data_IF_586565066339
#
_entry.id   IF_586565066339
#
_cell.length_a   1.000
_cell.length_b   1.000
_cell.length_c   1.000
_cell.angle_alpha   90.00
_cell.angle_beta   90.00
_cell.angle_gamma   90.00
#
_symmetry.space_group_name_H-M   'P 1'
#
loop_
_entity.id
_entity.type
_entity.pdbx_description
1 polymer ?
#
# COMPACT_ATOMS: atom_id res chain seq x y z
N UNK A 1 65.37 22.43 24.06
CA UNK A 1 65.10 21.46 23.82
C UNK A 1 63.92 21.13 24.32
N UNK A 2 63.11 20.54 23.25
CA UNK A 2 61.89 20.21 22.80
C UNK A 2 61.01 19.40 23.68
N UNK A 3 59.84 19.30 23.62
CA UNK A 3 59.17 17.97 24.16
C UNK A 3 58.34 17.17 22.83
N UNK A 4 58.14 15.77 23.00
CA UNK A 4 57.87 15.17 22.33
C UNK A 4 56.55 14.74 21.43
N UNK A 5 56.87 14.37 20.31
CA UNK A 5 55.48 14.22 19.26
C UNK A 5 54.12 13.79 20.14
N UNK A 6 53.21 14.53 19.11
CA UNK A 6 52.04 13.70 19.57
C UNK A 6 52.16 12.65 18.72
N UNK A 7 50.95 11.54 19.75
CA UNK A 7 50.81 10.26 19.03
C UNK A 7 49.57 10.49 18.61
N UNK A 8 49.45 10.11 16.82
CA UNK A 8 48.27 10.07 16.13
C UNK A 8 47.19 8.86 16.70
N UNK A 9 45.81 9.21 17.13
CA UNK A 9 44.85 8.04 17.20
C UNK A 9 44.40 8.11 15.85
N UNK A 10 44.73 6.28 15.85
CA UNK A 10 43.80 6.08 14.33
C UNK A 10 42.67 6.11 14.46
N UNK A 11 41.64 6.98 13.60
CA UNK A 11 40.09 6.69 13.62
C UNK A 11 39.85 5.60 13.27
N UNK A 12 38.94 4.59 13.63
CA UNK A 12 38.50 3.70 13.57
C UNK A 12 37.24 3.86 12.62
N UNK A 13 37.55 3.07 11.35
CA UNK A 13 36.68 2.85 10.02
C UNK A 13 35.71 1.32 10.48
N UNK A 14 34.72 1.66 10.94
CA UNK A 14 33.52 1.24 11.29
C UNK A 14 32.55 0.99 10.05
N UNK A 15 32.84 0.51 9.15
CA UNK A 15 31.94 1.27 7.99
C UNK A 15 31.48 -0.42 7.03
N UNK A 16 32.68 -1.45 6.27
CA UNK A 16 32.44 -2.24 5.61
C UNK A 16 32.08 -3.27 6.29
N UNK A 17 32.15 -4.15 7.13
CA UNK A 17 32.24 -5.32 7.78
C UNK A 17 30.99 -5.26 8.14
N UNK A 18 30.17 -4.29 9.13
CA UNK A 18 28.58 -4.95 9.45
C UNK A 18 27.18 -4.72 8.38
N UNK A 19 27.71 -4.31 6.93
CA UNK A 19 26.95 -4.27 5.85
C UNK A 19 27.16 -5.84 5.12
N UNK A 20 28.17 -5.98 4.82
CA UNK A 20 28.34 -7.25 4.20
C UNK A 20 27.81 -8.03 5.26
N UNK A 21 27.94 -8.41 6.58
CA UNK A 21 27.54 -9.30 7.48
C UNK A 21 25.75 -9.43 7.20
N UNK A 22 25.01 -8.25 6.81
CA UNK A 22 23.55 -8.18 7.09
C UNK A 22 23.22 -8.80 5.79
N UNK A 23 24.29 -8.32 4.48
CA UNK A 23 23.63 -9.02 3.33
C UNK A 23 23.79 -10.72 3.03
N UNK A 24 24.93 -11.02 4.15
CA UNK A 24 25.31 -12.62 3.67
C UNK A 24 24.23 -13.15 4.93
N UNK A 25 23.64 -12.82 6.30
CA UNK A 25 22.39 -12.88 6.79
C UNK A 25 21.24 -13.27 5.87
N UNK A 26 20.74 -12.19 5.23
CA UNK A 26 19.52 -12.46 4.41
C UNK A 26 19.50 -13.40 3.39
N UNK A 27 20.85 -13.20 2.47
CA UNK A 27 21.12 -14.45 1.50
C UNK A 27 21.03 -15.66 1.81
N UNK A 28 21.92 -16.44 3.21
CA UNK A 28 21.66 -17.07 4.16
C UNK A 28 20.27 -17.39 4.19
N UNK A 29 19.45 -16.76 4.55
CA UNK A 29 17.47 -16.83 4.91
C UNK A 29 16.87 -17.34 3.69
N UNK A 30 17.44 -16.52 2.93
CA UNK A 30 16.89 -16.80 1.40
C UNK A 30 17.15 -18.04 0.62
N UNK A 31 18.06 -18.88 0.60
CA UNK A 31 18.46 -20.39 0.36
C UNK A 31 18.25 -21.10 1.55
N UNK A 32 18.04 -20.83 2.89
CA UNK A 32 17.85 -22.05 3.41
C UNK A 32 15.87 -22.20 3.46
N UNK A 33 14.96 -20.72 3.03
CA UNK A 33 13.80 -21.15 2.44
C UNK A 33 13.56 -21.57 1.58
N UNK A 34 14.20 -21.58 0.38
CA UNK A 34 14.55 -22.14 -0.77
C UNK A 34 14.82 -23.57 -0.42
N UNK A 35 15.81 -23.99 0.36
CA UNK A 35 15.82 -25.87 -0.27
C UNK A 35 14.58 -26.15 0.70
N UNK A 36 13.82 -25.16 1.59
CA UNK A 36 12.63 -26.29 2.78
C UNK A 36 11.51 -25.97 2.43
N UNK A 37 11.19 -25.21 1.34
CA UNK A 37 10.35 -24.96 0.93
C UNK A 37 9.07 -25.92 0.68
N UNK A 38 7.88 -25.52 1.17
CA UNK A 38 6.68 -26.53 0.63
C UNK A 38 5.59 -25.80 0.55
N UNK A 39 4.36 -26.31 0.30
CA UNK A 39 3.33 -26.72 -0.23
C UNK A 39 2.13 -26.72 0.46
N UNK A 40 1.48 -25.24 1.47
CA UNK A 40 0.65 -26.27 2.83
C UNK A 40 -0.45 -26.51 1.54
N UNK A 41 -1.08 -26.20 0.73
CA UNK A 41 -2.37 -26.40 -0.01
C UNK A 41 -1.89 -27.90 -0.67
N UNK A 42 -1.04 -28.64 -0.25
CA UNK A 42 -1.56 -29.94 -1.03
C UNK A 42 -1.86 -30.57 -0.44
N UNK A 43 -2.87 -31.35 -1.09
CA UNK A 43 -4.21 -32.26 -0.90
C UNK A 43 -4.54 -32.82 0.31
N UNK A 44 -3.08 -33.35 0.95
CA UNK A 44 -2.99 -34.23 2.20
C UNK A 44 -2.94 -33.29 3.22
N UNK A 45 -2.44 -31.63 3.32
CA UNK A 45 -2.43 -30.90 4.13
C UNK A 45 -3.54 -30.03 3.67
N UNK A 46 -4.52 -29.89 3.07
CA UNK A 46 -5.65 -29.16 2.97
C UNK A 46 -6.72 -30.35 4.15
N UNK A 47 -7.02 -30.97 4.02
CA UNK A 47 -7.26 -32.29 5.33
C UNK A 47 -7.08 -32.04 6.34
N UNK A 48 -5.41 -31.90 6.77
CA UNK A 48 -5.20 -31.65 7.73
C UNK A 48 -5.68 -30.00 8.40
N UNK A 49 -5.47 -29.31 7.40
CA UNK A 49 -6.04 -27.86 7.70
C UNK A 49 -7.65 -28.10 7.90
N UNK A 50 -8.18 -28.82 7.51
CA UNK A 50 -9.52 -28.51 7.78
C UNK A 50 -9.80 -29.04 9.47
N UNK A 51 -9.09 -29.92 9.65
CA UNK A 51 -9.23 -30.52 11.15
C UNK A 51 -8.83 -29.60 12.33
N UNK A 52 -8.29 -28.85 11.82
CA UNK A 52 -7.34 -27.78 12.91
C UNK A 52 -8.49 -26.36 13.23
N UNK A 53 -7.70 -26.57 14.65
CA UNK A 53 -8.88 -25.34 15.63
C UNK A 53 -7.69 -24.04 14.20
N UNK A 54 -8.37 -23.44 14.52
CA UNK A 54 -7.99 -22.35 13.73
C UNK A 54 -6.38 -21.52 14.47
N UNK A 55 -6.65 -21.24 15.54
CA UNK A 55 -5.84 -20.46 16.40
C UNK A 55 -3.92 -20.75 16.25
N UNK A 56 -4.21 -21.58 16.09
CA UNK A 56 -2.04 -21.70 15.84
C UNK A 56 -1.80 -21.38 14.45
N UNK A 57 -0.39 -21.09 14.42
CA UNK A 57 0.37 -20.27 13.46
C UNK A 57 0.65 -21.80 12.83
N UNK A 58 0.84 -22.23 11.17
CA UNK A 58 1.10 -23.14 10.48
C UNK A 58 2.59 -22.36 9.87
N UNK A 59 4.12 -22.63 10.88
CA UNK A 59 5.26 -22.58 10.20
C UNK A 59 6.14 -23.57 10.18
N UNK A 60 6.59 -23.97 9.26
CA UNK A 60 8.09 -25.05 9.50
C UNK A 60 9.15 -24.66 10.71
N UNK A 61 9.96 -25.29 10.95
CA UNK A 61 10.98 -24.86 11.81
C UNK A 61 11.67 -24.10 11.40
N UNK A 62 12.50 -24.18 10.08
CA UNK A 62 13.15 -23.33 9.48
C UNK A 62 12.93 -22.09 9.22
N UNK A 63 11.23 -21.81 8.92
CA UNK A 63 10.68 -20.55 8.51
C UNK A 63 10.48 -19.98 10.57
N UNK A 64 10.09 -21.03 11.54
CA UNK A 64 10.03 -20.47 12.69
C UNK A 64 11.80 -19.54 13.16
N UNK A 65 12.53 -20.28 12.82
CA UNK A 65 13.97 -20.03 12.86
C UNK A 65 14.34 -18.75 12.01
N UNK A 66 14.08 -18.60 10.58
CA UNK A 66 14.42 -17.56 10.04
C UNK A 66 13.69 -16.26 10.72
N UNK A 67 12.09 -16.51 11.14
CA UNK A 67 11.73 -15.27 12.04
C UNK A 67 12.24 -14.74 13.16
N UNK A 68 12.90 -15.85 14.02
CA UNK A 68 13.03 -15.69 15.33
C UNK A 68 14.81 -14.85 14.98
N UNK A 69 15.47 -14.92 13.71
CA UNK A 69 16.60 -14.19 13.66
C UNK A 69 16.66 -13.19 13.76
N UNK A 70 15.38 -12.59 12.28
CA UNK A 70 15.64 -11.23 12.31
C UNK A 70 14.61 -10.59 13.32
N UNK A 71 13.65 -11.07 13.81
CA UNK A 71 13.11 -10.20 14.76
C UNK A 71 13.90 -10.04 15.95
N UNK A 72 14.92 -9.98 16.38
CA UNK A 72 15.63 -9.58 17.52
C UNK A 72 16.00 -8.04 17.09
N UNK A 73 16.20 -7.01 15.97
CA UNK A 73 16.61 -6.13 15.43
C UNK A 73 15.69 -5.57 14.60
N UNK A 74 15.24 -4.04 15.03
CA UNK A 74 14.12 -3.28 14.07
C UNK A 74 14.31 -3.17 12.66
N UNK A 75 16.20 -3.05 12.54
CA UNK A 75 16.78 -2.27 11.12
C UNK A 75 16.98 -3.90 10.38
N UNK A 76 17.15 -5.00 11.20
CA UNK A 76 17.68 -6.32 10.41
C UNK A 76 15.78 -6.41 9.84
N UNK A 77 15.02 -6.67 10.67
CA UNK A 77 13.88 -7.02 10.22
C UNK A 77 13.22 -6.05 9.08
N UNK A 78 13.09 -5.07 8.92
CA UNK A 78 12.20 -4.32 8.08
C UNK A 78 14.02 -4.29 6.64
N UNK A 79 14.87 -4.24 6.85
CA UNK A 79 15.55 -4.76 5.67
C UNK A 79 15.24 -6.14 5.19
N UNK A 80 14.93 -7.10 5.41
CA UNK A 80 14.89 -8.56 5.18
C UNK A 80 13.26 -8.42 5.10
N UNK A 81 12.11 -7.76 5.67
CA UNK A 81 10.78 -7.63 4.53
C UNK A 81 11.10 -6.79 3.63
N UNK A 82 12.07 -6.43 3.19
CA UNK A 82 11.86 -5.14 2.19
C UNK A 82 12.62 -5.91 1.36
N UNK A 83 13.38 -7.31 1.17
CA UNK A 83 14.40 -8.00 0.23
C UNK A 83 13.08 -8.56 -0.36
N UNK A 84 12.76 -9.29 0.96
CA UNK A 84 11.32 -10.57 0.59
C UNK A 84 10.33 -9.66 -0.27
N UNK A 85 10.36 -8.82 -0.07
CA UNK A 85 8.89 -8.18 -1.02
C UNK A 85 9.66 -7.92 -2.17
N UNK A 86 10.69 -7.35 -2.55
CA UNK A 86 11.19 -7.34 -3.99
C UNK A 86 11.60 -8.28 -4.68
N UNK A 87 12.02 -9.04 -3.88
CA UNK A 87 11.74 -10.97 -4.32
C UNK A 87 10.53 -11.48 -5.07
N UNK A 88 9.49 -11.26 -4.04
CA UNK A 88 8.23 -11.23 -4.61
C UNK A 88 7.71 -10.55 -5.57
N UNK A 89 7.99 -9.42 -6.12
CA UNK A 89 7.73 -8.62 -6.76
C UNK A 89 8.23 -8.81 -8.33
N UNK A 90 9.75 -9.33 -8.33
CA UNK A 90 10.61 -9.54 -9.21
C UNK A 90 10.53 -10.58 -9.93
N UNK A 91 10.00 -11.46 -9.06
CA UNK A 91 9.65 -12.96 -9.59
C UNK A 91 8.47 -14.22 -9.40
N UNK A 92 7.27 -13.16 -9.65
CA UNK A 92 6.05 -12.98 -9.76
C UNK A 92 5.76 -14.24 -10.63
N UNK A 93 6.22 -14.41 -11.57
CA UNK A 93 5.45 -15.37 -12.54
C UNK A 93 6.41 -16.40 -12.77
N UNK A 94 8.00 -16.35 -12.32
CA UNK A 94 8.93 -17.40 -12.44
C UNK A 94 9.27 -18.11 -10.84
N UNK A 95 8.35 -17.48 -10.11
CA UNK A 95 8.87 -18.44 -8.51
C UNK A 95 8.22 -19.49 -8.68
N UNK A 96 8.96 -20.44 -7.85
CA UNK A 96 7.94 -22.43 -7.49
C UNK A 96 6.93 -21.66 -6.62
N UNK A 97 6.04 -22.39 -6.72
CA UNK A 97 5.04 -21.86 -5.95
C UNK A 97 5.30 -22.33 -4.16
N UNK A 98 5.85 -22.88 -3.94
CA UNK A 98 6.02 -23.50 -2.77
C UNK A 98 7.10 -22.25 -1.82
N UNK A 99 8.23 -21.84 -3.07
CA UNK A 99 8.98 -20.69 -2.05
C UNK A 99 8.21 -19.48 -1.75
N UNK A 100 7.25 -19.23 -3.11
CA UNK A 100 6.07 -17.70 -2.77
C UNK A 100 5.55 -17.71 -1.63
N UNK A 101 4.73 -19.23 -0.99
CA UNK A 101 3.99 -19.59 -0.39
C UNK A 101 4.92 -19.39 1.53
N UNK A 102 6.16 -20.21 1.14
CA UNK A 102 7.03 -20.00 2.06
C UNK A 102 7.80 -18.29 2.84
N UNK A 103 8.01 -17.63 1.27
CA UNK A 103 8.24 -16.11 1.53
C UNK A 103 6.82 -15.55 2.43
N UNK A 104 5.66 -15.70 2.03
CA UNK A 104 4.69 -14.96 2.37
C UNK A 104 4.04 -15.69 3.88
N UNK A 105 4.86 -16.71 4.02
CA UNK A 105 4.61 -17.25 5.92
C UNK A 105 5.45 -16.55 6.62
N UNK A 106 6.79 -16.61 6.05
CA UNK A 106 7.92 -15.52 6.92
C UNK A 106 7.51 -14.29 7.12
N UNK A 107 7.12 -13.69 5.56
CA UNK A 107 6.44 -12.11 5.53
C UNK A 107 5.98 -12.05 6.54
N UNK A 108 4.61 -12.66 6.81
CA UNK A 108 3.89 -12.42 8.01
C UNK A 108 3.48 -12.98 9.46
N UNK A 109 4.73 -13.93 9.16
CA UNK A 109 4.99 -14.19 10.67
C UNK A 109 6.20 -13.38 11.45
N UNK A 110 6.99 -12.73 10.76
CA UNK A 110 7.67 -11.37 11.15
C UNK A 110 6.86 -10.12 11.62
N UNK A 111 5.94 -10.48 10.63
CA UNK A 111 5.25 -8.79 10.65
C UNK A 111 4.29 -9.44 12.12
N UNK A 112 3.83 -10.50 12.29
CA UNK A 112 3.17 -11.23 13.40
C UNK A 112 3.64 -10.44 15.10
N UNK A 113 5.04 -10.79 14.46
CA UNK A 113 5.70 -11.23 15.85
C UNK A 113 6.17 -9.27 16.09
N UNK A 114 5.79 -8.77 15.27
CA UNK A 114 6.29 -7.44 15.35
C UNK A 114 4.62 -6.64 16.16
N UNK A 115 3.53 -7.16 15.67
CA UNK A 115 2.32 -6.42 15.70
C UNK A 115 2.11 -5.44 14.86
N UNK A 116 3.32 -5.84 13.22
CA UNK A 116 2.35 -4.86 12.59
C UNK A 116 1.35 -5.43 11.31
N UNK A 117 0.18 -5.33 11.38
CA UNK A 117 -0.77 -5.59 10.35
C UNK A 117 -0.98 -5.05 9.45
N UNK A 118 -0.70 -3.50 9.41
CA UNK A 118 -0.04 -2.92 8.29
C UNK A 118 0.60 -3.63 7.30
N UNK A 119 1.41 -3.92 7.31
CA UNK A 119 2.57 -4.59 6.17
C UNK A 119 2.17 -5.78 5.67
N UNK A 120 1.34 -6.64 6.80
CA UNK A 120 0.77 -7.79 6.17
C UNK A 120 -0.67 -7.40 5.64
N UNK A 121 -1.32 -6.28 5.62
CA UNK A 121 -2.72 -5.89 4.75
C UNK A 121 -2.22 -5.31 3.52
N UNK A 122 -0.84 -4.13 3.82
CA UNK A 122 -0.62 -3.78 2.36
C UNK A 122 -0.11 -4.67 1.19
N UNK A 123 0.43 -6.28 1.68
CA UNK A 123 0.96 -7.04 0.96
C UNK A 123 -0.12 -7.80 0.41
N UNK A 124 -1.25 -8.04 1.21
CA UNK A 124 -2.52 -8.50 0.83
C UNK A 124 -3.77 -7.94 -0.12
N UNK A 125 -3.31 -6.54 0.31
CA UNK A 125 -4.12 -5.62 -0.84
C UNK A 125 -2.81 -5.64 -2.42
N UNK A 126 -1.85 -5.90 -2.51
CA UNK A 126 -0.95 -5.89 -3.44
C UNK A 126 -1.14 -7.19 -4.29
N UNK A 127 -1.79 -8.55 -3.40
CA UNK A 127 -1.66 -9.22 -4.35
C UNK A 127 -3.27 -9.47 -4.46
N UNK A 128 -4.03 -9.02 -3.96
CA UNK A 128 -5.54 -8.87 -4.61
C UNK A 128 -5.64 -8.02 -5.66
N UNK A 129 -5.19 -6.97 -5.87
CA UNK A 129 -4.87 -5.49 -6.94
C UNK A 129 -4.35 -5.67 -8.23
N UNK A 130 -2.59 -6.64 -7.78
CA UNK A 130 -1.92 -6.63 -8.86
C UNK A 130 -2.01 -7.96 -9.95
N UNK A 131 -3.46 -8.72 -9.89
CA UNK A 131 -3.59 -9.44 -10.82
C UNK A 131 -2.56 -10.93 -10.19
N UNK A 132 -2.63 -11.13 -8.83
CA UNK A 132 -1.90 -12.92 -8.83
C UNK A 132 -2.69 -13.53 -9.34
N UNK A 133 -2.41 -14.78 -9.91
CA UNK A 133 -3.19 -15.74 -10.73
C UNK A 133 -4.13 -16.79 -9.15
N UNK A 134 -2.88 -17.00 -8.26
CA UNK A 134 -2.87 -17.58 -6.99
C UNK A 134 -3.42 -16.99 -5.44
N UNK A 135 -3.66 -14.90 -6.27
CA UNK A 135 -4.03 -14.41 -4.88
C UNK A 135 -4.90 -14.98 -3.66
N UNK A 136 -5.86 -15.71 -3.80
CA UNK A 136 -6.64 -16.73 -2.51
C UNK A 136 -5.58 -17.47 -1.87
N UNK A 137 -4.76 -18.57 -3.13
CA UNK A 137 -3.93 -19.55 -2.42
C UNK A 137 -3.18 -18.64 -1.31
N UNK A 138 -2.44 -17.70 -1.80
CA UNK A 138 -1.99 -16.88 -0.78
C UNK A 138 -2.06 -16.09 0.46
N UNK A 139 -3.50 -15.76 0.24
CA UNK A 139 -3.99 -15.12 0.95
C UNK A 139 -4.36 -16.28 2.72
N UNK A 140 -4.77 -17.21 2.03
CA UNK A 140 -5.24 -18.63 2.99
C UNK A 140 -3.91 -19.25 3.59
N UNK A 141 -2.65 -19.03 2.45
CA UNK A 141 -1.41 -18.92 3.38
C UNK A 141 -1.09 -17.69 4.50
N UNK A 142 -1.32 -17.12 3.99
CA UNK A 142 -0.91 -15.31 5.28
C UNK A 142 -1.82 -15.82 6.37
N UNK A 143 -3.27 -16.26 6.05
CA UNK A 143 -4.04 -16.64 7.29
C UNK A 143 -3.64 -17.79 8.44
N UNK A 144 -2.96 -18.59 7.24
CA UNK A 144 -2.68 -19.90 8.17
C UNK A 144 -1.10 -19.40 9.46
N UNK A 145 -0.29 -18.84 8.56
CA UNK A 145 0.93 -18.02 9.46
C UNK A 145 0.22 -17.07 10.22
N UNK A 146 -1.16 -16.32 10.37
CA UNK A 146 -1.46 -15.47 11.65
C UNK A 146 -3.10 -15.40 11.79
N UNK A 147 -3.92 -16.12 12.05
CA UNK A 147 -5.16 -16.27 11.75
C UNK A 147 -5.67 -15.18 12.09
N UNK A 148 -5.53 -14.09 13.11
CA UNK A 148 -6.10 -12.99 13.66
C UNK A 148 -5.49 -11.39 12.37
N UNK A 149 -4.73 -11.98 11.61
CA UNK A 149 -4.37 -10.92 10.70
C UNK A 149 -5.35 -10.19 9.89
N UNK A 150 -6.55 -10.44 9.85
CA UNK A 150 -7.90 -9.51 9.22
C UNK A 150 -8.90 -9.29 10.27
N UNK A 151 -8.96 -10.26 11.15
CA UNK A 151 -9.66 -9.70 12.08
C UNK A 151 -10.24 -8.50 12.63
N UNK A 152 -9.18 -7.24 12.26
CA UNK A 152 -9.49 -6.26 12.45
C UNK A 152 -10.67 -5.37 11.72
N UNK A 153 -12.05 -4.96 12.20
CA UNK A 153 -12.94 -4.23 11.28
C UNK A 153 -12.36 -2.84 10.70
N UNK A 154 -11.18 -2.60 10.23
CA UNK A 154 -10.76 -1.78 9.36
C UNK A 154 -11.50 -1.79 8.17
N UNK A 155 -11.50 -0.30 7.37
CA UNK A 155 -12.43 -0.20 5.98
C UNK A 155 -11.65 -1.37 5.22
N UNK A 156 -10.00 -1.52 5.51
CA UNK A 156 -9.27 -2.34 4.63
C UNK A 156 -9.33 -3.52 4.36
N UNK A 157 -9.52 -3.92 5.50
CA UNK A 157 -9.95 -5.76 6.14
C UNK A 157 -10.88 -6.00 5.32
N UNK A 158 -11.76 -4.88 5.44
CA UNK A 158 -13.17 -5.10 4.72
C UNK A 158 -13.31 -5.36 2.80
N UNK A 159 -12.59 -4.86 2.99
CA UNK A 159 -12.39 -4.52 1.28
C UNK A 159 -11.47 -5.94 0.96
N UNK A 160 -10.81 -6.53 1.73
CA UNK A 160 -9.79 -7.73 1.54
C UNK A 160 -10.70 -9.17 1.50
N UNK A 161 -11.70 -8.90 2.28
CA UNK A 161 -12.23 -9.82 2.88
C UNK A 161 -13.46 -10.27 1.66
N UNK A 162 -14.22 -8.86 1.08
CA UNK A 162 -15.14 -8.65 -0.10
C UNK A 162 -14.41 -9.36 -1.53
N UNK A 163 -12.89 -8.96 -1.38
CA UNK A 163 -12.45 -9.09 -3.06
C UNK A 163 -11.55 -10.81 -2.63
N UNK A 164 -11.64 -11.14 -1.72
CA UNK A 164 -11.00 -12.13 -1.58
C UNK A 164 -11.93 -13.17 -2.12
N UNK A 165 -13.10 -13.16 -1.41
CA UNK A 165 -14.13 -14.37 -1.75
C UNK A 165 -14.76 -14.23 -2.93
N UNK A 166 -14.46 -12.85 -3.58
CA UNK A 166 -15.06 -12.77 -5.18
C UNK A 166 -14.14 -13.72 -5.82
N UNK A 167 -12.85 -13.71 -5.51
CA UNK A 167 -11.92 -14.67 -6.31
C UNK A 167 -11.47 -15.74 -5.69
N UNK A 168 -11.94 -16.04 -4.68
CA UNK A 168 -11.64 -17.73 -4.09
C UNK A 168 -12.85 -18.59 -4.64
N UNK A 169 -12.51 -19.49 -4.92
CA UNK A 169 -13.00 -20.82 -5.30
C UNK A 169 -13.03 -22.44 -5.03
N UNK A 170 -13.63 -23.46 -5.21
CA UNK A 170 -13.09 -24.59 -4.29
C UNK A 170 -12.84 -24.88 -3.45
N UNK A 171 -12.14 -25.63 -2.98
CA UNK A 171 -11.41 -25.78 -1.60
C UNK A 171 -11.32 -24.77 -1.04
N UNK A 172 -10.09 -24.12 -1.90
CA UNK A 172 -10.12 -22.62 -1.17
C UNK A 172 -10.74 -21.45 -0.68
N UNK A 173 -11.86 -21.68 -1.05
CA UNK A 173 -13.00 -20.85 -0.92
C UNK A 173 -13.49 -21.37 0.57
N UNK A 174 -14.03 -22.63 0.80
CA UNK A 174 -14.27 -23.38 1.71
C UNK A 174 -13.39 -23.14 3.00
N UNK A 175 -12.11 -23.48 2.94
CA UNK A 175 -10.97 -23.50 3.72
C UNK A 175 -10.94 -21.51 4.51
N UNK A 176 -10.79 -21.00 3.71
CA UNK A 176 -10.98 -19.43 3.94
C UNK A 176 -12.50 -18.74 4.98
N UNK A 177 -13.75 -19.36 3.68
CA UNK A 177 -14.88 -18.98 4.68
C UNK A 177 -14.74 -19.40 6.37
N UNK A 178 -14.07 -21.03 6.16
CA UNK A 178 -13.96 -21.63 8.04
C UNK A 178 -12.57 -20.52 8.95
N UNK A 179 -11.64 -19.82 8.04
CA UNK A 179 -10.52 -19.05 9.21
C UNK A 179 -10.64 -18.10 9.01
N UNK A 180 -11.95 -17.42 8.30
CA UNK A 180 -12.21 -16.02 8.14
C UNK A 180 -13.36 -15.96 8.70
N UNK A 181 -14.25 -16.84 9.29
CA UNK A 181 -15.55 -17.30 9.64
C UNK A 181 -16.66 -16.45 8.64
N UNK A 182 -16.52 -16.45 7.43
CA UNK A 182 -17.26 -15.96 6.44
C UNK A 182 -19.17 -17.04 6.37
N UNK A 183 -18.91 -17.63 7.25
CA UNK A 183 -20.29 -18.68 7.46
C UNK A 183 -21.39 -17.78 8.76
N UNK A 184 -20.20 -17.12 9.56
CA UNK A 184 -20.80 -16.88 10.74
C UNK A 184 -20.91 -15.28 10.77
N UNK A 185 -20.15 -14.64 9.50
CA UNK A 185 -20.20 -12.87 9.02
C UNK A 185 -19.45 -13.06 7.55
N UNK A 186 -20.51 -13.43 7.05
CA UNK A 186 -20.14 -12.79 5.36
C UNK A 186 -19.73 -11.47 4.68
N UNK A 187 -18.96 -11.62 4.37
CA UNK A 187 -18.13 -10.26 3.38
C UNK A 187 -19.58 -9.29 2.98
N UNK A 188 -19.52 -8.59 3.07
CA UNK A 188 -20.52 -7.04 2.25
C UNK A 188 -20.62 -7.47 1.20
N UNK A 189 -22.19 -6.66 0.75
CA UNK A 189 -21.73 -6.22 -1.01
C UNK A 189 -20.82 -5.23 -0.93
N UNK A 190 -19.76 -5.09 -2.67
CA UNK A 190 -19.32 -4.48 -2.73
C UNK A 190 -19.40 -2.98 -2.97
N UNK A 191 -20.84 -2.42 -3.21
CA UNK A 191 -21.35 -1.30 -4.06
C UNK A 191 -21.58 -0.49 -2.63
N UNK A 192 -22.29 -1.22 -1.80
CA UNK A 192 -22.87 -0.63 -0.24
C UNK A 192 -21.24 -0.11 0.57
N UNK A 193 -20.23 -1.95 -0.06
CA UNK A 193 -19.13 -0.93 1.09
C UNK A 193 -18.29 -0.06 0.69
N UNK A 194 -18.57 0.44 -1.13
CA UNK A 194 -17.77 1.63 -1.60
C UNK A 194 -18.50 2.96 -0.69
N UNK A 195 -19.48 2.53 -1.21
CA UNK A 195 -20.82 4.28 -0.79
C UNK A 195 -20.31 4.02 0.85
N UNK A 196 -20.56 3.55 1.59
CA UNK A 196 -20.47 3.64 3.26
C UNK A 196 -18.93 4.29 3.37
N UNK A 197 -17.36 3.59 2.98
CA UNK A 197 -16.33 3.85 2.99
C UNK A 197 -16.20 5.04 2.74
N UNK A 198 -16.77 5.67 1.47
CA UNK A 198 -16.46 7.12 1.22
C UNK A 198 -17.17 8.29 1.98
N UNK A 199 -18.17 7.50 2.44
CA UNK A 199 -19.01 8.24 3.01
C UNK A 199 -18.15 8.40 4.69
N UNK A 200 -17.94 7.43 5.20
CA UNK A 200 -17.05 7.46 6.18
C UNK A 200 -15.48 8.44 6.07
N UNK A 201 -14.60 8.07 5.06
CA UNK A 201 -13.93 9.06 5.13
C UNK A 201 -13.74 10.75 5.19
N UNK A 202 -14.98 11.04 4.44
CA UNK A 202 -15.45 12.31 4.33
C UNK A 202 -16.45 12.89 5.87
N UNK A 203 -16.75 12.03 6.32
CA UNK A 203 -17.57 11.96 8.32
C UNK A 203 -16.76 12.07 9.01
N UNK A 204 -15.12 11.09 8.84
CA UNK A 204 -14.68 10.55 10.03
C UNK A 204 -13.38 11.76 10.39
N UNK A 205 -13.51 12.62 11.89
CA UNK A 205 -13.17 13.69 12.43
C UNK A 205 -11.86 13.47 12.87
N UNK A 206 -11.34 12.10 12.96
CA UNK A 206 -10.30 11.58 13.64
C UNK A 206 -8.81 11.45 12.66
N UNK A 207 -9.13 11.38 11.14
CA UNK A 207 -8.30 11.59 10.73
C UNK A 207 -7.54 13.06 10.73
N UNK A 208 -6.00 12.93 10.40
CA UNK A 208 -5.10 13.64 10.97
C UNK A 208 -4.07 13.72 9.70
N UNK A 209 -2.85 14.80 9.49
CA UNK A 209 -2.00 14.87 8.59
C UNK A 209 -0.73 14.42 9.91
N UNK A 210 0.41 13.17 9.18
CA UNK A 210 1.51 13.11 9.67
C UNK A 210 2.18 14.00 9.01
N UNK A 211 3.69 14.11 9.92
CA UNK A 211 4.95 14.54 8.96
C UNK A 211 5.94 13.30 8.44
N UNK A 212 6.00 13.42 7.17
CA UNK A 212 7.14 12.28 6.79
C UNK A 212 8.45 12.99 6.23
N UNK A 213 9.38 12.33 6.58
CA UNK A 213 10.64 13.26 6.10
C UNK A 213 11.25 13.22 4.40
N UNK A 214 10.11 11.94 3.89
CA UNK A 214 10.07 11.85 2.41
C UNK A 214 8.53 12.74 1.53
N UNK A 215 7.75 12.91 2.04
CA UNK A 215 6.63 12.92 1.25
C UNK A 215 5.91 13.87 1.98
N UNK A 216 6.66 14.73 3.05
CA UNK A 216 6.01 16.53 3.91
C UNK A 216 4.83 15.87 4.66
N UNK A 217 3.85 16.61 4.13
CA UNK A 217 2.79 16.51 5.23
C UNK A 217 1.79 15.30 4.34
N UNK A 218 2.16 14.26 4.65
CA UNK A 218 0.84 13.15 4.40
C UNK A 218 0.19 12.62 5.10
N UNK A 219 -1.06 11.79 4.71
CA UNK A 219 -2.10 10.95 5.07
C UNK A 219 -1.99 10.36 6.55
N UNK A 220 -2.36 10.42 7.41
CA UNK A 220 -2.22 9.04 8.46
C UNK A 220 -2.68 7.61 8.10
N UNK A 221 -2.04 6.88 8.71
CA UNK A 221 -2.60 5.51 8.57
C UNK A 221 -3.82 5.06 8.35
N UNK A 222 -5.09 5.96 8.99
CA UNK A 222 -6.70 5.52 8.81
C UNK A 222 -6.71 6.22 7.85
N UNK A 223 -6.04 7.19 7.16
CA UNK A 223 -6.60 7.83 5.95
C UNK A 223 -6.46 6.91 5.01
N UNK A 224 -4.99 6.77 4.85
CA UNK A 224 -4.70 5.41 4.01
C UNK A 224 -5.23 4.27 3.71
N UNK A 225 -5.92 3.73 4.43
CA UNK A 225 -6.55 2.37 4.53
C UNK A 225 -8.14 2.75 4.07
N UNK A 226 -9.02 3.97 4.18
CA UNK A 226 -9.65 4.30 3.13
C UNK A 226 -9.46 4.31 1.66
N UNK A 227 -8.57 4.89 1.86
CA UNK A 227 -7.88 4.65 -0.05
C UNK A 227 -7.61 3.48 -0.44
N UNK A 228 -6.87 2.99 0.60
CA UNK A 228 -6.46 1.68 -0.40
C UNK A 228 -8.16 0.30 -0.08
N UNK A 229 -8.67 0.88 0.79
CA UNK A 229 -10.27 -0.32 0.28
C UNK A 229 -10.88 -0.01 -0.82
N UNK A 230 -10.95 1.68 -0.47
CA UNK A 230 -11.64 2.10 -1.84
C UNK A 230 -11.00 1.49 -3.51
N UNK A 231 -9.50 1.90 -3.46
CA UNK A 231 -8.66 1.68 -4.83
C UNK A 231 -9.34 0.54 -4.97
N UNK A 232 -8.89 -0.56 -4.06
CA UNK A 232 -9.12 -2.05 -3.89
C UNK A 232 -10.42 -3.20 -4.91
N UNK A 233 -11.49 -1.87 -4.13
CA UNK A 233 -13.07 -2.44 -4.06
C UNK A 233 -13.38 -1.72 -5.75
N UNK A 234 -13.39 -0.94 -6.22
CA UNK A 234 -13.25 -0.22 -7.63
C UNK A 234 -12.21 -0.87 -8.58
N UNK A 235 -11.50 -1.15 -8.52
CA UNK A 235 -10.64 -2.14 -9.10
C UNK A 235 -10.74 -3.48 -9.77
N UNK A 236 -12.13 -4.02 -8.93
CA UNK A 236 -13.51 -5.17 -9.02
C UNK A 236 -14.11 -5.04 -10.08
N UNK A 237 -14.30 -3.53 -9.89
CA UNK A 237 -15.27 -2.60 -10.91
C UNK A 237 -15.19 -2.51 -12.92
N UNK A 238 -13.50 -2.53 -12.38
CA UNK A 238 -13.29 -1.30 -13.86
C UNK A 238 -13.61 -0.34 -13.80
N UNK A 239 -12.62 0.70 -14.18
CA UNK A 239 -12.42 2.08 -14.73
C UNK A 239 -13.68 2.64 -15.22
N UNK A 240 -14.20 2.37 -16.64
CA UNK A 240 -15.62 3.16 -16.66
C UNK A 240 -16.94 3.14 -15.83
N UNK A 241 -17.05 1.73 -14.85
CA UNK A 241 -18.02 1.62 -14.15
C UNK A 241 -17.42 3.02 -12.84
N UNK A 242 -16.16 3.05 -12.24
CA UNK A 242 -15.60 3.84 -11.23
C UNK A 242 -15.89 5.34 -11.83
N UNK A 243 -15.53 5.66 -13.03
CA UNK A 243 -15.76 7.39 -13.61
C UNK A 243 -16.81 7.66 -12.74
N UNK A 244 -17.81 6.51 -13.90
CA UNK A 244 -19.79 6.63 -13.39
C UNK A 244 -20.09 6.87 -12.63
N UNK A 245 -19.92 6.29 -11.60
CA UNK A 245 -20.72 5.69 -10.38
C UNK A 245 -19.92 6.31 -9.14
N UNK A 246 -18.07 6.59 -9.00
CA UNK A 246 -17.88 7.05 -8.04
C UNK A 246 -17.30 8.15 -7.93
N UNK A 247 -16.40 8.34 -9.25
CA UNK A 247 -15.73 9.95 -9.58
C UNK A 247 -16.64 10.85 -9.40
N UNK A 248 -17.23 10.67 -10.85
CA UNK A 248 -18.91 11.96 -11.13
C UNK A 248 -19.66 11.99 -9.98
N UNK A 249 -20.50 11.15 -9.83
CA UNK A 249 -21.48 11.24 -8.80
C UNK A 249 -21.69 11.44 -7.31
N UNK A 250 -20.21 10.74 -6.62
CA UNK A 250 -20.19 10.76 -5.22
C UNK A 250 -18.96 11.79 -4.72
N UNK A 251 -17.45 11.69 -5.79
CA UNK A 251 -16.50 12.31 -5.59
C UNK A 251 -16.31 13.59 -5.71
N UNK A 252 -16.75 13.67 -7.36
CA UNK A 252 -16.52 15.61 -7.42
C UNK A 252 -17.60 16.14 -7.11
N UNK A 253 -18.79 16.03 -6.84
CA UNK A 253 -19.54 16.84 -6.24
C UNK A 253 -19.37 17.11 -4.83
N UNK A 254 -18.40 16.11 -3.72
CA UNK A 254 -18.47 16.59 -2.77
C UNK A 254 -16.91 17.52 -2.87
N UNK A 255 -15.90 17.40 -3.40
CA UNK A 255 -15.15 18.14 -3.65
C UNK A 255 -15.34 19.66 -4.25
N UNK A 256 -16.18 19.84 -5.14
CA UNK A 256 -17.14 21.22 -5.47
C UNK A 256 -17.33 21.87 -4.43
N UNK A 257 -18.47 21.00 -3.38
CA UNK A 257 -18.69 21.62 -2.07
C UNK A 257 -17.62 22.46 -1.21
N UNK A 258 -16.61 21.51 -1.16
CA UNK A 258 -16.07 22.30 -0.41
C UNK A 258 -15.01 23.19 -0.65
N UNK A 259 -14.78 23.14 -2.26
CA UNK A 259 -14.35 24.97 -2.96
C UNK A 259 -14.48 25.90 -2.79
N UNK A 260 -16.27 25.65 -2.49
CA UNK A 260 -17.09 26.87 -2.57
C UNK A 260 -16.99 27.11 -1.39
N UNK A 261 -16.39 26.29 0.00
CA UNK A 261 -16.94 27.03 1.37
C UNK A 261 -16.72 28.38 1.62
N UNK A 262 -17.81 28.94 2.52
CA UNK A 262 -17.79 30.17 2.64
C UNK A 262 -17.01 30.28 4.38
N UNK A 263 -16.45 30.81 5.14
CA UNK A 263 -15.29 31.02 6.65
C UNK A 263 -16.23 30.33 7.82
N UNK A 264 -17.81 30.24 7.54
CA UNK A 264 -18.58 30.44 8.29
C UNK A 264 -19.25 28.92 8.38
N UNK A 265 -19.17 27.74 7.25
CA UNK A 265 -19.25 26.57 7.51
C UNK A 265 -19.10 25.49 8.41
N UNK A 266 -19.20 25.26 9.55
CA UNK A 266 -19.17 24.06 10.57
C UNK A 266 -19.29 22.78 10.12
N UNK A 267 -20.20 21.91 9.01
CA UNK A 267 -20.20 21.07 8.66
C UNK A 267 -19.66 20.55 7.53
N UNK A 268 -17.98 21.69 7.24
CA UNK A 268 -17.52 21.01 5.75
C UNK A 268 -16.67 19.72 6.63
N UNK A 269 -16.39 19.00 5.18
CA UNK A 269 -15.18 17.79 5.29
C UNK A 269 -13.46 18.86 5.51
N UNK A 270 -12.85 17.92 6.12
CA UNK A 270 -11.56 18.18 6.52
C UNK A 270 -10.68 18.27 5.39
N UNK A 271 -9.63 18.75 5.84
CA UNK A 271 -8.61 19.27 4.51
C UNK A 271 -8.36 18.04 4.57
N UNK A 272 -8.14 17.11 5.36
CA UNK A 272 -6.92 15.84 5.27
C UNK A 272 -8.12 14.81 4.61
N UNK A 273 -9.14 14.74 4.48
CA UNK A 273 -10.34 14.07 3.98
C UNK A 273 -10.55 14.57 2.13
N UNK A 274 -9.99 15.66 1.71
CA UNK A 274 -10.15 15.97 0.65
C UNK A 274 -8.41 15.88 0.06
N UNK A 275 -7.47 15.54 0.64
CA UNK A 275 -6.49 15.18 0.72
C UNK A 275 -6.51 13.99 0.25
N UNK A 276 -6.87 12.83 0.92
CA UNK A 276 -7.16 11.56 0.89
C UNK A 276 -8.11 11.14 -0.26
N UNK A 277 -9.05 11.62 -0.72
CA UNK A 277 -10.06 11.97 -1.77
C UNK A 277 -8.88 11.99 -3.31
N UNK A 278 -8.33 12.95 -3.11
CA UNK A 278 -7.08 13.31 -4.48
C UNK A 278 -6.39 12.39 -4.55
N UNK A 279 -5.70 11.77 -3.82
CA UNK A 279 -5.14 11.02 -3.46
C UNK A 279 -5.28 9.75 -3.83
N UNK A 280 -6.85 9.48 -3.61
CA UNK A 280 -7.45 8.02 -4.34
C UNK A 280 -7.77 8.22 -5.63
N UNK A 281 -8.15 9.67 -5.62
CA UNK A 281 -8.55 9.94 -7.71
C UNK A 281 -6.93 9.68 -8.48
N UNK A 282 -6.05 9.86 -7.89
CA UNK A 282 -4.78 9.78 -8.69
C UNK A 282 -4.22 7.93 -8.68
N UNK A 283 -4.71 7.21 -7.51
CA UNK A 283 -4.82 5.31 -7.15
C UNK A 283 -5.60 5.57 -8.58
N UNK A 284 -6.89 5.59 -8.76
CA UNK A 284 -8.06 5.13 -9.33
C UNK A 284 -7.73 5.40 -10.45
N UNK A 285 -7.41 6.01 -11.11
CA UNK A 285 -6.61 6.24 -12.53
C UNK A 285 -5.81 6.08 -13.06
N UNK A 286 -4.91 4.89 -12.01
CA UNK A 286 -3.56 4.26 -12.71
C UNK A 286 -4.29 2.89 -13.42
N UNK A 287 -5.80 2.65 -12.58
CA UNK A 287 -6.26 1.20 -12.75
C UNK A 287 -6.44 1.86 -14.90
N UNK A 288 -7.29 3.23 -15.25
CA UNK A 288 -7.72 3.72 -16.52
C UNK A 288 -6.23 3.42 -17.19
N UNK A 289 -5.31 3.77 -16.72
CA UNK A 289 -3.99 3.57 -17.67
C UNK A 289 -3.80 2.08 -17.78
N UNK A 290 -4.09 1.23 -16.64
CA UNK A 290 -3.17 -0.42 -17.26
C UNK A 290 -4.91 -0.80 -18.04
N UNK A 291 -6.10 -0.27 -17.87
CA UNK A 291 -7.40 -0.75 -19.07
C UNK A 291 -7.16 0.29 -20.21
N UNK A 292 -5.94 0.71 -20.72
CA UNK A 292 -5.70 1.25 -21.88
C UNK A 292 -6.61 2.36 -22.18
N UNK A 293 -7.55 3.31 -21.17
CA UNK A 293 -8.07 4.37 -21.47
C UNK A 293 -7.46 5.35 -21.12
N UNK A 294 -6.34 6.46 -21.72
CA UNK A 294 -5.65 7.32 -21.49
C UNK A 294 -6.38 8.43 -21.82
N UNK A 295 -6.79 8.95 -22.77
CA UNK A 295 -7.73 10.30 -22.77
C UNK A 295 -8.68 10.23 -22.07
N UNK A 296 -9.36 9.58 -21.03
CA UNK A 296 -10.28 8.89 -19.90
C UNK A 296 -9.59 9.37 -18.76
N UNK A 297 -8.29 9.25 -18.22
CA UNK A 297 -7.48 9.38 -17.53
C UNK A 297 -6.57 10.94 -17.76
N UNK A 298 -6.84 11.30 -18.59
CA UNK A 298 -6.17 12.40 -19.24
C UNK A 298 -7.16 13.59 -18.72
N UNK A 299 -8.37 13.08 -18.79
CA UNK A 299 -9.46 14.26 -18.53
C UNK A 299 -9.35 14.27 -17.17
N UNK A 300 -9.22 13.28 -16.19
CA UNK A 300 -8.81 12.69 -14.60
C UNK A 300 -8.13 14.26 -14.38
N UNK A 301 -6.50 13.91 -15.21
CA UNK A 301 -5.70 14.94 -14.37
C UNK A 301 -6.04 16.18 -14.44
N UNK A 302 -6.40 16.46 -16.23
CA UNK A 302 -6.80 17.73 -16.04
C UNK A 302 -7.81 18.21 -15.14
N UNK A 303 -8.77 17.61 -15.09
CA UNK A 303 -9.82 18.26 -13.46
C UNK A 303 -8.85 18.28 -12.52
N UNK A 304 -7.98 17.59 -12.30
CA UNK A 304 -7.11 17.40 -10.74
C UNK A 304 -6.51 19.06 -10.84
N UNK A 305 -5.92 18.88 -11.79
CA UNK A 305 -4.57 20.45 -12.00
C UNK A 305 -5.44 21.14 -12.08
N UNK A 306 -6.40 21.45 -12.55
CA UNK A 306 -7.49 22.52 -12.41
C UNK A 306 -8.04 22.92 -10.96
N UNK A 307 -8.63 21.90 -10.52
CA UNK A 307 -8.78 22.14 -9.15
C UNK A 307 -7.78 22.11 -8.07
N UNK A 308 -6.32 22.00 -8.52
CA UNK A 308 -5.21 22.77 -7.60
C UNK A 308 -4.52 24.11 -7.66
N UNK A 309 -5.75 25.02 -8.95
CA UNK A 309 -4.92 25.77 -9.33
C UNK A 309 -6.40 27.03 -9.36
N UNK A 310 -7.65 26.60 -9.33
CA UNK A 310 -9.11 27.46 -9.40
C UNK A 310 -8.98 28.50 -8.53
N UNK A 311 -8.65 27.93 -7.18
CA UNK A 311 -7.99 29.32 -5.62
C UNK A 311 -6.40 29.64 -6.34
N UNK A 312 -6.12 31.02 -6.14
CA UNK A 312 -4.78 31.50 -6.64
C UNK A 312 -4.13 30.29 -4.82
N UNK A 313 -3.16 29.71 -5.65
CA UNK A 313 -1.91 28.94 -5.11
C UNK A 313 -1.97 29.18 -3.42
N UNK A 314 -2.24 30.65 -2.93
CA UNK A 314 -1.91 30.93 -1.36
C UNK A 314 -2.95 30.67 -0.74
N UNK A 315 -4.51 29.94 -1.70
CA UNK A 315 -5.68 29.76 -0.51
C UNK A 315 -5.81 28.39 -0.71
N UNK A 316 -5.25 27.31 -0.86
CA UNK A 316 -5.35 25.66 -1.17
C UNK A 316 -4.28 25.88 0.68
N UNK A 317 -4.88 24.19 1.07
CA UNK A 317 -3.78 24.33 2.28
C UNK A 317 -2.64 23.39 1.67
N UNK A 318 -1.74 23.47 2.35
CA UNK A 318 -0.21 22.71 1.94
C UNK A 318 -0.74 21.25 1.76
N UNK A 319 -1.03 20.95 2.89
CA UNK A 319 -1.30 19.12 2.41
C UNK A 319 -2.34 18.97 1.20
N UNK A 320 -3.38 19.95 1.02
CA UNK A 320 -4.20 19.49 -0.11
C UNK A 320 -3.54 19.58 -1.48
N UNK A 321 -2.60 20.77 -1.21
CA UNK A 321 -1.56 20.69 -2.54
C UNK A 321 -0.41 19.49 -2.88
N UNK A 322 -0.07 19.20 -1.89
CA UNK A 322 1.29 18.02 -2.02
C UNK A 322 0.22 16.74 -2.43
N UNK A 323 -1.24 16.96 -2.05
CA UNK A 323 -1.76 15.92 -2.43
C UNK A 323 -2.60 15.75 -4.14
N UNK A 324 -2.46 17.06 -4.52
CA UNK A 324 -2.56 17.48 -6.22
C UNK A 324 -1.26 16.73 -6.96
N UNK A 325 -0.03 17.64 -6.36
CA UNK A 325 1.00 17.01 -6.65
C UNK A 325 1.36 15.86 -6.75
N UNK A 326 0.96 14.45 -5.99
CA UNK A 326 1.11 13.23 -5.95
C UNK A 326 -0.10 12.77 -7.06
N UNK A 327 -1.22 13.25 -6.89
CA UNK A 327 -2.48 12.52 -7.93
C UNK A 327 -2.11 12.74 -9.70
N UNK A 328 -1.42 14.21 -9.64
CA UNK A 328 -1.00 14.63 -10.88
C UNK A 328 0.34 13.41 -11.65
N UNK A 329 1.00 13.01 -10.62
CA UNK A 329 2.26 12.41 -10.90
C UNK A 329 1.58 10.98 -11.12
N UNK A 330 0.87 10.29 -10.43
CA UNK A 330 0.25 9.07 -10.91
C UNK A 330 -0.28 8.76 -12.02
N UNK A 331 -0.88 10.13 -12.27
CA UNK A 331 -1.67 10.12 -14.19
C UNK A 331 -1.05 10.87 -14.96
N UNK A 332 0.02 11.36 -14.53
CA UNK A 332 1.61 11.82 -15.52
C UNK A 332 1.29 10.64 -16.71
N UNK A 333 1.42 9.31 -16.83
CA UNK A 333 1.49 8.59 -18.02
C UNK A 333 0.42 8.78 -19.08
N UNK A 334 -0.87 9.63 -18.72
CA UNK A 334 -1.81 9.91 -19.58
C UNK A 334 -1.31 10.85 -20.38
N UNK A 335 -0.46 12.00 -20.08
CA UNK A 335 0.03 13.22 -20.97
C UNK A 335 1.31 13.76 -20.14
N UNK A 336 2.36 13.28 -20.23
CA UNK A 336 3.39 13.56 -19.22
C UNK A 336 3.93 15.10 -19.42
N UNK A 337 3.85 15.58 -20.60
CA UNK A 337 4.47 17.01 -20.92
C UNK A 337 3.30 17.95 -20.32
N UNK A 338 1.67 17.47 -19.92
CA UNK A 338 0.76 18.27 -19.72
C UNK A 338 1.35 18.37 -18.20
N UNK A 339 1.04 17.02 -17.60
CA UNK A 339 1.56 17.16 -16.28
C UNK A 339 2.86 17.97 -15.45
N UNK A 340 4.36 17.49 -16.29
CA UNK A 340 5.34 18.27 -16.49
C UNK A 340 5.06 19.73 -15.52
N UNK A 341 4.36 20.48 -16.85
CA UNK A 341 3.83 21.88 -17.07
C UNK A 341 3.67 22.32 -15.70
N UNK A 342 2.06 21.58 -15.13
CA UNK A 342 1.38 21.86 -14.51
C UNK A 342 2.23 21.73 -12.98
N UNK A 343 2.95 20.89 -12.77
CA UNK A 343 4.36 20.68 -11.48
C UNK A 343 5.10 21.94 -11.75
N UNK A 344 5.74 21.74 -12.58
CA UNK A 344 7.05 22.94 -12.76
C UNK A 344 6.42 24.77 -12.53
N UNK A 345 4.84 24.60 -12.77
CA UNK A 345 4.32 26.13 -12.86
C UNK A 345 3.65 26.67 -11.01
N UNK A 346 2.86 25.36 -10.59
CA UNK A 346 3.26 25.07 -9.23
C UNK A 346 4.21 25.54 -8.59
N UNK A 347 5.37 24.46 -8.94
CA UNK A 347 6.77 24.86 -8.27
C UNK A 347 7.26 26.11 -7.95
N UNK A 348 7.60 27.19 -9.34
CA UNK A 348 7.96 28.19 -9.71
C UNK A 348 7.00 29.43 -8.68
N UNK A 349 5.73 29.08 -8.24
CA UNK A 349 4.82 29.91 -7.66
C UNK A 349 5.80 29.71 -5.95
N UNK A 350 6.30 28.46 -5.47
CA UNK A 350 6.70 28.38 -4.26
C UNK A 350 7.53 29.16 -3.40
N UNK A 351 7.34 29.51 -2.32
CA UNK A 351 8.80 29.76 -1.47
C UNK A 351 9.20 29.43 -0.88
N UNK A 352 8.33 28.36 0.05
CA UNK A 352 8.66 27.39 0.50
C UNK A 352 9.02 26.17 0.28
N UNK A 353 10.60 25.12 0.60
CA UNK A 353 11.16 24.23 0.10
C UNK A 353 10.03 22.78 -0.17
N UNK A 354 10.54 21.99 -1.39
CA UNK A 354 9.59 21.09 -1.42
C UNK A 354 10.04 19.80 -1.02
N UNK A 355 9.25 18.61 -0.31
CA UNK A 355 9.44 17.30 -0.09
C UNK A 355 10.82 16.65 -1.06
N UNK A 356 11.47 15.97 -0.39
CA UNK A 356 12.31 14.77 -1.91
C UNK A 356 11.56 14.19 -2.72
N UNK A 357 10.52 13.70 -2.22
CA UNK A 357 9.31 12.81 -3.01
C UNK A 357 9.01 13.82 -4.16
N UNK A 358 8.90 15.04 -4.09
CA UNK A 358 8.05 15.83 -5.36
C UNK A 358 9.42 16.38 -6.13
N UNK A 359 10.38 16.16 -5.67
CA UNK A 359 11.64 16.20 -6.40
C UNK A 359 11.67 14.78 -7.22
N UNK A 360 11.41 13.62 -6.62
CA UNK A 360 11.53 12.65 -7.12
C UNK A 360 10.20 12.46 -8.46
N UNK A 361 9.54 12.84 -8.44
CA UNK A 361 8.12 12.80 -9.11
C UNK A 361 8.70 13.37 -10.41
N UNK A 362 8.98 14.87 -10.24
CA UNK A 362 9.47 15.86 -11.72
C UNK A 362 10.42 15.12 -11.95
N UNK A 363 11.46 14.28 -11.59
CA UNK A 363 12.38 14.01 -12.55
C UNK A 363 11.90 12.52 -13.35
N UNK A 364 11.20 11.75 -12.31
CA UNK A 364 10.17 10.32 -13.15
C UNK A 364 9.33 10.68 -14.04
N UNK A 365 8.73 12.03 -14.16
CA UNK A 365 7.95 12.96 -15.46
C UNK A 365 8.48 13.53 -16.26
N UNK A 366 10.11 13.90 -15.94
CA UNK A 366 10.78 14.70 -17.31
C UNK A 366 11.20 13.12 -18.10
N UNK A 367 11.10 12.33 -17.12
CA UNK A 367 12.24 10.95 -17.91
C UNK A 367 10.91 10.19 -19.38
N UNK A 368 9.47 10.26 -18.88
CA UNK A 368 8.56 9.70 -19.38
C UNK A 368 8.23 11.12 -20.65
N UNK A 369 8.86 11.97 -20.63
CA UNK A 369 8.69 13.19 -21.88
C UNK A 369 9.81 13.39 -22.50
N UNK A 370 11.00 12.36 -22.46
CA UNK A 370 12.29 12.04 -23.07
C UNK A 370 11.82 10.95 -24.36
#
# INVERSE_FOLDING_TARGET
MPPPSASKNPRLDAAPHKQHTKQSLVTSALETLEISCYDVLSPNSIDALLNRKCELPVLTYEEKFVISRFCVNELLAETFLEVVLDKIKAEKESMGHELLQSLCRVYVGLCRKRGDSHKAHALTYRFLKENFSEAPKLIMVMVTAWPSVFSQNSPLCKAIHIVCKMKAYGKVYYLLSKYLQWDTEPPGNIYRTITSTLKALLEDKNLTFQKSSWYGDDLCPAAWDYVFSLDLLCAQLGWIWTVSHVIRKDVWPNLKMWLLRTQTEEKQFKNVSVAAIIRLLGRLGQQGLKENVAASVEDLAKSITEFGTQKRSKDLPWEVQLAVVYATHNLAPSNPKVALKALESWKKELTKPVPPAVTKCLKQISFLCS
#
